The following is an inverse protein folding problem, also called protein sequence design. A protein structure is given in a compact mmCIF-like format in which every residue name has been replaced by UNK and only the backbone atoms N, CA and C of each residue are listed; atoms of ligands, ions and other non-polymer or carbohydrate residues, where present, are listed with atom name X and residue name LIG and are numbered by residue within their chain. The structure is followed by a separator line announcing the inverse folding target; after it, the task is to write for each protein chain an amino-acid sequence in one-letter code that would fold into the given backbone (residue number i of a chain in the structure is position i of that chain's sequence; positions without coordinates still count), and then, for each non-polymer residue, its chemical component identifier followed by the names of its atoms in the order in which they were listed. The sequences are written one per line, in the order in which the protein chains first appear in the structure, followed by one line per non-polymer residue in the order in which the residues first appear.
data_IF_548493283440
#
_entry.id   IF_548493283440
#
_cell.length_a   1.000
_cell.length_b   1.000
_cell.length_c   1.000
_cell.angle_alpha   90.00
_cell.angle_beta   90.00
_cell.angle_gamma   90.00
#
_symmetry.space_group_name_H-M   'P 1'
#
loop_
_entity.id
_entity.type
_entity.pdbx_description
1 polymer ?
#
# COMPACT_ATOMS: atom_id res chain seq x y z
N UNK A 1 3.16 16.14 16.87
CA UNK A 1 4.04 16.92 17.66
C UNK A 1 4.66 17.93 17.21
N UNK A 2 4.79 18.59 18.08
CA UNK A 2 5.45 20.49 18.22
C UNK A 2 6.76 20.65 18.19
N UNK A 3 7.19 21.62 17.81
CA UNK A 3 8.55 22.32 18.39
C UNK A 3 9.24 22.38 19.60
N UNK A 4 7.99 22.60 20.29
CA UNK A 4 7.91 22.82 21.87
C UNK A 4 8.25 21.25 22.48
N UNK A 5 7.36 20.21 21.96
CA UNK A 5 7.80 18.89 22.51
C UNK A 5 9.62 18.40 21.86
N UNK A 6 9.49 18.31 20.74
CA UNK A 6 10.98 18.24 20.43
C UNK A 6 12.26 19.24 21.25
N UNK A 7 11.66 20.53 21.65
CA UNK A 7 13.04 20.40 22.87
C UNK A 7 12.94 20.25 23.99
N UNK A 8 11.82 19.69 24.55
CA UNK A 8 11.78 19.19 25.92
C UNK A 8 11.86 17.95 25.52
N UNK A 9 12.17 16.89 24.57
CA UNK A 9 12.83 15.96 24.93
C UNK A 9 14.05 16.00 24.53
N UNK A 10 15.02 17.55 24.17
CA UNK A 10 16.11 17.67 23.73
C UNK A 10 16.65 17.58 22.39
N UNK A 11 15.55 17.37 21.34
CA UNK A 11 15.58 16.79 20.04
C UNK A 11 16.07 18.36 19.19
N UNK A 12 17.28 18.55 18.25
CA UNK A 12 17.10 19.46 17.52
C UNK A 12 16.50 19.10 16.06
N UNK A 13 16.51 17.66 16.09
CA UNK A 13 15.82 17.29 14.80
C UNK A 13 15.11 15.43 14.79
N UNK A 14 14.44 15.48 13.76
CA UNK A 14 13.62 14.00 13.90
C UNK A 14 14.41 13.16 13.01
N UNK A 15 14.73 12.20 13.39
CA UNK A 15 15.70 10.83 12.00
C UNK A 15 14.32 10.95 10.79
N UNK A 16 12.75 10.22 11.28
CA UNK A 16 12.17 10.13 10.57
C UNK A 16 10.93 10.98 10.92
N UNK A 17 9.85 11.31 10.38
CA UNK A 17 8.71 12.03 10.10
C UNK A 17 7.59 11.48 9.24
N UNK A 18 6.62 10.81 10.70
CA UNK A 18 5.30 10.23 9.69
C UNK A 18 4.67 11.67 9.47
N UNK A 19 3.68 11.51 8.56
CA UNK A 19 2.68 12.02 8.12
C UNK A 19 0.99 11.22 7.61
N UNK A 20 0.05 11.91 8.71
CA UNK A 20 -1.20 11.26 8.22
C UNK A 20 -2.30 11.93 8.24
N UNK A 21 -3.26 11.37 7.28
CA UNK A 21 -4.10 12.49 7.72
C UNK A 21 -5.48 12.41 8.61
N UNK A 22 -4.80 11.06 9.65
CA UNK A 22 -5.74 10.90 10.48
C UNK A 22 -5.13 11.61 11.87
N UNK A 23 -6.05 12.25 12.73
CA UNK A 23 -5.96 12.65 13.93
C UNK A 23 -5.23 11.54 14.77
N UNK A 24 -3.87 11.73 15.69
CA UNK A 24 -3.21 10.77 15.81
C UNK A 24 -3.44 10.47 17.68
N UNK A 25 -3.51 8.78 17.39
CA UNK A 25 -3.94 7.96 18.32
C UNK A 25 -3.02 7.31 18.92
N UNK A 26 -2.53 7.04 19.74
CA UNK A 26 -1.86 6.04 20.44
C UNK A 26 -2.27 4.52 20.65
N UNK A 27 -2.89 4.14 19.52
CA UNK A 27 -3.22 2.73 19.94
C UNK A 27 -3.07 1.99 18.75
N UNK A 28 -2.47 0.72 19.12
CA UNK A 28 -1.73 -0.77 18.20
C UNK A 28 -2.77 -1.25 17.30
N UNK A 29 -4.22 -0.34 16.97
CA UNK A 29 -5.14 -0.06 16.14
C UNK A 29 -5.02 0.60 15.08
N UNK A 30 -3.98 1.60 15.35
CA UNK A 30 -4.01 2.91 13.93
C UNK A 30 -2.48 2.46 13.70
N UNK A 31 -2.08 2.73 12.53
CA UNK A 31 -1.03 2.14 11.73
C UNK A 31 0.08 3.27 11.70
N UNK A 32 -0.39 4.45 11.88
CA UNK A 32 0.66 5.12 12.37
C UNK A 32 0.98 5.13 14.24
N UNK A 33 0.24 5.40 14.87
CA UNK A 33 1.22 4.95 16.33
C UNK A 33 1.79 3.07 16.38
N UNK A 34 1.78 2.17 15.62
CA UNK A 34 2.02 0.52 15.53
C UNK A 34 3.62 0.98 14.92
N UNK A 35 3.40 2.14 13.68
CA UNK A 35 4.56 2.14 13.05
C UNK A 35 5.36 2.96 13.91
N UNK A 36 4.85 4.25 14.45
CA UNK A 36 5.60 4.97 14.90
C UNK A 36 6.22 4.30 16.46
N UNK A 37 5.69 3.62 16.84
CA UNK A 37 5.98 2.98 18.40
C UNK A 37 7.45 1.74 17.90
N UNK A 38 7.11 1.22 16.76
CA UNK A 38 7.90 0.36 16.16
C UNK A 38 9.63 0.76 16.13
N UNK A 39 9.55 2.14 15.26
CA UNK A 39 10.92 2.70 15.02
C UNK A 39 11.42 3.42 16.14
N UNK A 40 10.05 3.77 17.15
CA UNK A 40 10.82 4.90 18.75
C UNK A 40 11.55 3.57 19.13
N UNK A 41 11.02 2.33 19.17
CA UNK A 41 11.74 1.16 19.80
C UNK A 41 13.41 0.62 19.39
N UNK A 42 12.99 0.89 18.10
CA UNK A 42 14.21 0.81 17.50
C UNK A 42 15.34 1.77 17.45
N UNK A 43 15.19 2.73 18.62
CA UNK A 43 16.15 4.04 18.72
C UNK A 43 15.93 5.19 18.09
N UNK A 44 14.94 5.14 16.74
CA UNK A 44 15.13 6.85 15.95
C UNK A 44 14.10 7.58 16.89
N UNK A 45 14.27 8.99 16.43
CA UNK A 45 13.37 10.28 16.88
C UNK A 45 12.76 10.30 15.97
N UNK A 46 11.36 9.73 16.24
CA UNK A 46 10.14 10.02 15.33
C UNK A 46 9.20 11.17 15.43
N UNK A 47 9.17 11.98 14.77
CA UNK A 47 7.92 13.24 14.34
C UNK A 47 6.94 13.12 14.15
N UNK A 48 5.60 12.92 14.43
CA UNK A 48 4.42 12.61 13.78
C UNK A 48 3.65 13.95 13.18
N UNK A 49 3.78 14.53 12.33
CA UNK A 49 2.38 15.41 11.83
C UNK A 49 1.13 15.24 11.59
N UNK A 50 0.03 14.63 11.96
CA UNK A 50 -1.09 14.67 11.98
C UNK A 50 -1.97 15.18 11.57
N UNK A 51 -3.21 15.13 10.70
CA UNK A 51 -4.22 16.17 10.03
C UNK A 51 -3.45 17.50 9.37
N UNK A 52 -2.47 17.72 8.64
CA UNK A 52 -1.65 18.97 8.14
C UNK A 52 -2.40 19.49 7.65
N UNK A 53 -2.52 21.09 7.75
CA UNK A 53 -2.41 21.96 6.50
C UNK A 53 -2.42 21.52 5.13
N UNK A 54 -3.05 20.64 3.81
CA UNK A 54 -2.48 20.52 3.15
C UNK A 54 -2.18 21.75 1.75
N UNK A 55 -2.90 22.68 2.17
CA UNK A 55 -3.17 23.96 1.24
C UNK A 55 -1.50 24.35 0.80
N UNK A 56 -0.61 24.40 2.50
CA UNK A 56 0.94 24.78 2.15
C UNK A 56 1.83 23.78 2.34
N UNK A 57 3.04 24.32 2.19
CA UNK A 57 4.24 23.21 2.87
C UNK A 57 4.63 23.56 4.23
N UNK A 58 3.88 24.76 4.54
CA UNK A 58 3.98 25.39 6.39
C UNK A 58 4.21 24.20 7.33
N UNK A 59 3.24 23.41 7.51
CA UNK A 59 3.06 22.47 8.43
C UNK A 59 3.69 20.78 7.96
N UNK A 60 4.78 21.16 7.23
CA UNK A 60 5.19 19.86 6.89
C UNK A 60 6.93 20.44 6.66
N UNK A 61 7.22 21.30 7.10
CA UNK A 61 8.53 22.43 7.44
C UNK A 61 8.66 22.27 9.46
N UNK A 62 7.49 21.99 10.43
CA UNK A 62 7.11 22.52 11.61
C UNK A 62 8.52 21.63 12.20
N UNK A 63 8.41 20.33 12.04
CA UNK A 63 9.87 19.42 12.33
C UNK A 63 11.11 19.71 12.09
N UNK A 64 11.12 20.67 11.13
CA UNK A 64 12.26 20.35 10.38
C UNK A 64 12.20 19.12 9.44
N UNK A 65 14.02 19.41 8.69
CA UNK A 65 14.10 18.05 7.30
C UNK A 65 14.13 16.83 8.17
N UNK A 66 13.29 15.99 8.16
CA UNK A 66 13.72 14.96 8.77
C UNK A 66 15.01 13.89 8.16
N UNK A 67 16.09 13.35 9.12
CA UNK A 67 17.34 13.20 8.49
C UNK A 67 17.38 11.97 7.54
N UNK A 68 16.36 10.62 7.57
CA UNK A 68 16.11 9.93 6.63
C UNK A 68 14.94 9.80 6.15
N UNK A 69 13.86 10.11 6.57
CA UNK A 69 12.95 10.15 5.31
C UNK A 69 11.63 10.62 6.07
N UNK A 70 10.73 10.93 5.44
CA UNK A 70 9.06 11.49 5.47
C UNK A 70 8.33 9.84 5.28
N UNK A 71 7.78 9.68 6.47
CA UNK A 71 6.57 8.65 5.68
C UNK A 71 5.36 8.78 5.58
N UNK A 72 5.08 8.59 4.45
CA UNK A 72 3.52 9.42 4.09
C UNK A 72 2.18 8.48 4.31
N UNK A 73 1.19 8.74 4.82
CA UNK A 73 -0.22 7.66 4.48
C UNK A 73 -1.35 9.09 4.62
N UNK A 74 -2.01 8.03 3.87
CA UNK A 74 -3.86 8.78 4.07
C UNK A 74 -4.31 8.51 5.52
N UNK A 75 -3.81 7.37 6.52
CA UNK A 75 -4.53 7.32 7.84
C UNK A 75 -4.82 6.04 7.72
N UNK A 76 -5.93 5.81 8.57
CA UNK A 76 -6.60 4.35 8.74
C UNK A 76 -7.27 3.28 7.70
N UNK A 77 -7.80 4.58 6.48
CA UNK A 77 -8.53 4.61 5.71
C UNK A 77 -7.96 5.10 4.15
N UNK A 78 -8.70 4.50 3.27
CA UNK A 78 -7.94 5.32 1.63
C UNK A 78 -8.63 7.00 1.89
N UNK A 79 -8.33 7.83 1.60
CA UNK A 79 -8.76 8.88 1.33
C UNK A 79 -10.32 9.55 0.94
N UNK A 80 -10.56 8.56 -0.36
CA UNK A 80 -11.81 8.55 -1.12
C UNK A 80 -12.95 7.72 -0.34
N UNK A 81 -12.13 6.66 0.16
CA UNK A 81 -13.32 6.01 1.01
C UNK A 81 -14.06 6.80 1.89
N UNK A 82 -13.02 7.27 2.31
CA UNK A 82 -13.59 8.17 3.83
C UNK A 82 -14.20 9.31 3.82
N UNK A 83 -13.53 10.39 2.40
CA UNK A 83 -14.20 11.25 2.01
C UNK A 83 -16.08 10.96 1.44
N UNK A 84 -16.37 10.13 0.80
CA UNK A 84 -16.96 10.01 -0.25
C UNK A 84 -18.05 8.79 0.44
N UNK A 85 -19.32 8.56 0.06
CA UNK A 85 -20.10 7.65 0.02
C UNK A 85 -20.12 6.86 -1.23
N UNK A 86 -20.85 5.31 -1.68
CA UNK A 86 -20.90 4.40 -2.61
C UNK A 86 -21.09 5.65 -3.56
N UNK A 87 -22.21 6.73 -3.47
CA UNK A 87 -23.00 7.33 -4.15
C UNK A 87 -22.27 7.94 -4.78
N UNK A 88 -21.36 8.83 -4.52
CA UNK A 88 -20.31 9.38 -4.72
C UNK A 88 -20.35 10.98 -3.78
N UNK A 89 -21.55 10.64 -3.16
CA UNK A 89 -21.75 12.13 -2.39
C UNK A 89 -20.38 12.52 -1.28
N UNK A 90 -20.13 13.47 -1.08
CA UNK A 90 -19.36 14.13 0.30
C UNK A 90 -20.37 13.64 1.68
N UNK A 91 -19.46 12.91 2.54
CA UNK A 91 -19.74 12.57 4.09
C UNK A 91 -19.50 14.31 5.02
N UNK A 92 -20.71 13.91 5.34
CA UNK A 92 -20.95 15.26 6.54
C UNK A 92 -19.44 15.38 7.99
N UNK A 93 -19.42 13.80 7.78
CA UNK A 93 -18.46 13.30 8.91
C UNK A 93 -16.90 13.17 8.32
N UNK A 94 -16.08 12.93 9.31
CA UNK A 94 -14.67 11.65 9.41
C UNK A 94 -14.77 11.63 10.41
N UNK A 95 -14.70 9.87 10.77
CA UNK A 95 -14.71 9.30 12.00
C UNK A 95 -13.22 9.47 12.92
N UNK A 96 -12.61 10.37 11.39
CA UNK A 96 -10.88 9.77 12.35
C UNK A 96 -10.28 11.21 12.76
N UNK A 97 -11.02 12.30 12.97
CA UNK A 97 -10.86 13.52 12.90
C UNK A 97 -11.94 14.09 14.29
N UNK A 98 -11.30 14.98 15.45
CA UNK A 98 -11.55 15.54 16.56
C UNK A 98 -13.19 16.12 16.61
N UNK A 99 -14.16 15.62 16.96
CA UNK A 99 -15.17 15.86 16.90
C UNK A 99 -16.28 15.53 15.60
N UNK A 100 -15.21 14.60 14.73
CA UNK A 100 -16.21 13.94 13.41
C UNK A 100 -15.98 15.19 12.36
N UNK A 101 -15.10 16.35 12.65
CA UNK A 101 -15.09 17.47 11.47
C UNK A 101 -14.47 16.89 10.12
N UNK A 102 -15.49 17.04 8.83
CA UNK A 102 -15.47 16.42 7.55
C UNK A 102 -14.15 17.47 6.73
N UNK A 103 -13.37 17.04 5.91
CA UNK A 103 -12.60 17.60 5.28
C UNK A 103 -11.05 18.58 5.64
N UNK A 104 -10.91 17.97 6.46
CA UNK A 104 -9.29 18.05 7.09
C UNK A 104 -8.52 17.23 5.96
N UNK A 105 -8.70 16.20 5.43
CA UNK A 105 -8.35 15.02 4.51
C UNK A 105 -8.58 15.85 2.98
N UNK A 106 -7.48 16.05 2.21
CA UNK A 106 -7.32 16.32 0.61
C UNK A 106 -7.62 14.90 0.01
N UNK A 107 -8.55 14.97 -1.04
CA UNK A 107 -8.37 13.66 -1.63
C UNK A 107 -6.92 13.58 -2.58
N UNK A 108 -6.83 11.83 -2.84
CA UNK A 108 -5.86 10.66 -2.84
C UNK A 108 -4.96 11.93 -2.07
N UNK A 109 -4.89 11.39 -0.50
CA UNK A 109 -4.11 12.21 0.46
C UNK A 109 -2.59 11.71 0.46
N UNK A 110 -2.32 10.59 -0.09
CA UNK A 110 -0.81 10.36 -0.21
C UNK A 110 0.11 11.03 -1.30
N UNK A 111 -0.59 10.93 -2.39
CA UNK A 111 -0.48 12.40 -3.30
C UNK A 111 0.30 13.67 -2.88
N UNK A 112 -1.10 14.59 -2.38
CA UNK A 112 -1.07 15.66 -1.65
C UNK A 112 -0.28 15.96 -0.84
N UNK A 113 0.18 14.78 -0.07
CA UNK A 113 1.40 15.00 1.45
C UNK A 113 2.30 14.56 0.54
N UNK A 114 2.63 13.71 -0.32
CA UNK A 114 3.98 13.55 -0.79
C UNK A 114 4.54 14.71 -1.31
N UNK A 115 3.64 15.61 -2.70
CA UNK A 115 3.93 17.03 -2.76
C UNK A 115 4.18 17.70 -2.02
N UNK A 116 3.76 17.89 -1.03
CA UNK A 116 3.79 18.70 -0.05
C UNK A 116 5.32 18.40 1.06
N UNK A 117 5.66 17.71 1.05
CA UNK A 117 6.78 16.91 1.56
C UNK A 117 8.23 17.69 0.31
N UNK A 118 7.88 17.02 -0.61
CA UNK A 118 8.81 17.40 -1.78
C UNK A 118 8.83 19.16 -2.03
N UNK A 119 7.96 20.01 -1.37
CA UNK A 119 7.77 21.29 -1.88
C UNK A 119 8.77 22.02 -0.75
N UNK A 120 8.27 20.70 0.88
CA UNK A 120 9.03 21.77 1.93
C UNK A 120 10.49 21.59 1.72
N UNK A 121 11.10 20.14 1.64
CA UNK A 121 12.34 19.84 1.20
C UNK A 121 12.37 18.76 0.30
N UNK A 122 12.96 19.45 -1.25
CA UNK A 122 12.78 18.82 -2.83
C UNK A 122 13.96 17.51 -2.27
N UNK A 123 14.76 17.36 -1.36
CA UNK A 123 15.86 16.58 -1.20
C UNK A 123 15.54 15.08 -0.01
N UNK A 124 14.76 15.80 0.10
CA UNK A 124 14.30 14.63 1.64
C UNK A 124 13.72 13.40 1.00
N UNK A 125 14.03 11.99 1.54
CA UNK A 125 13.37 10.88 1.07
C UNK A 125 11.93 10.55 1.20
N UNK A 126 11.09 10.47 0.72
CA UNK A 126 9.64 10.54 0.57
C UNK A 126 9.31 9.04 0.68
N UNK A 127 8.80 8.30 1.21
CA UNK A 127 8.49 7.06 1.48
C UNK A 127 6.77 6.72 1.79
N UNK A 128 6.14 6.03 1.13
CA UNK A 128 4.62 6.03 0.92
C UNK A 128 3.92 4.53 1.74
N UNK A 129 2.68 4.90 1.97
CA UNK A 129 2.59 3.16 2.78
C UNK A 129 1.06 3.55 3.17
N UNK A 130 0.55 2.33 3.56
CA UNK A 130 -0.95 2.20 4.05
C UNK A 130 -1.69 1.63 3.11
N UNK A 131 -3.02 1.85 2.84
CA UNK A 131 -4.11 1.21 2.47
C UNK A 131 -4.11 1.64 1.41
N UNK A 132 -3.91 3.35 1.06
CA UNK A 132 -4.05 4.10 0.13
C UNK A 132 -3.39 3.73 -0.80
N UNK A 133 -2.10 4.05 -0.54
CA UNK A 133 -0.70 3.37 -1.17
C UNK A 133 -0.66 2.00 -1.83
N UNK A 134 -0.88 1.15 -1.27
CA UNK A 134 -0.84 -0.29 -1.46
C UNK A 134 -1.99 -0.66 -2.55
N UNK A 135 -3.27 0.10 -2.19
CA UNK A 135 -4.06 -0.56 -3.54
C UNK A 135 -3.76 0.35 -4.85
N UNK A 136 -2.66 1.54 -4.66
CA UNK A 136 -3.01 1.77 -6.04
C UNK A 136 -1.22 2.11 -6.45
N UNK A 137 -0.38 0.57 -5.80
CA UNK A 137 0.69 0.56 -6.39
C UNK A 137 1.31 0.06 -8.12
N UNK A 138 0.05 -0.19 -8.34
CA UNK A 138 0.35 -0.62 -10.08
C UNK A 138 -0.94 0.62 -10.74
N UNK A 139 -1.05 0.42 -11.81
CA UNK A 139 -2.61 0.87 -12.46
C UNK A 139 -3.88 0.00 -11.93
N UNK A 140 -4.42 1.03 -11.32
CA UNK A 140 -5.58 0.61 -10.71
C UNK A 140 -7.18 1.25 -11.19
N UNK A 141 -8.27 0.47 -11.27
CA UNK A 141 -9.48 1.05 -11.43
C UNK A 141 -9.96 2.59 -10.40
N UNK A 142 -10.28 3.79 -10.66
CA UNK A 142 -10.46 4.60 -9.72
C UNK A 142 -12.21 4.70 -9.79
N UNK A 143 -12.56 4.66 -9.00
CA UNK A 143 -14.35 4.07 -8.78
C UNK A 143 -14.88 5.47 -8.71
N UNK A 144 -14.32 6.77 -8.37
CA UNK A 144 -14.74 8.27 -8.09
C UNK A 144 -14.44 8.91 -9.51
N UNK A 145 -13.68 8.70 -10.58
CA UNK A 145 -13.23 9.51 -11.72
C UNK A 145 -13.34 8.39 -13.13
N UNK A 146 -13.90 7.46 -13.02
CA UNK A 146 -14.49 5.77 -13.65
C UNK A 146 -13.44 5.76 -14.73
N UNK A 147 -12.29 5.57 -14.14
CA UNK A 147 -11.17 5.40 -15.37
C UNK A 147 -9.91 4.37 -14.36
N UNK A 148 -9.05 4.07 -15.37
CA UNK A 148 -7.53 3.40 -14.63
C UNK A 148 -7.25 4.15 -14.87
N UNK A 149 -6.43 4.51 -13.96
CA UNK A 149 -5.19 5.51 -13.14
C UNK A 149 -3.77 4.66 -13.21
N UNK A 150 -2.91 5.35 -13.69
CA UNK A 150 -1.40 5.23 -13.28
C UNK A 150 -1.40 4.77 -11.47
N UNK A 151 -0.06 3.90 -11.77
CA UNK A 151 0.46 3.85 -10.12
C UNK A 151 0.50 5.19 -9.57
N UNK A 152 0.43 4.83 -8.17
CA UNK A 152 0.84 6.23 -7.12
C UNK A 152 1.86 6.90 -7.17
N UNK A 153 3.35 5.90 -7.55
CA UNK A 153 4.68 6.23 -7.52
C UNK A 153 4.63 7.46 -8.24
N UNK A 154 4.64 7.56 -9.49
CA UNK A 154 5.19 8.92 -10.60
C UNK A 154 3.71 9.71 -9.99
N UNK A 155 2.39 9.80 -9.35
CA UNK A 155 2.12 10.89 -9.11
C UNK A 155 2.34 11.51 -7.88
N UNK A 156 2.79 10.79 -6.77
CA UNK A 156 3.39 10.97 -5.55
C UNK A 156 5.00 11.55 -5.66
N UNK A 157 5.46 10.71 -6.75
CA UNK A 157 7.28 11.40 -6.60
C UNK A 157 7.89 10.80 -5.61
N UNK A 158 7.00 9.59 -5.21
CA UNK A 158 8.01 8.87 -3.74
C UNK A 158 9.14 8.40 -4.23
N UNK A 159 9.97 7.90 -3.35
CA UNK A 159 11.13 7.54 -3.85
C UNK A 159 10.94 5.79 -3.20
N UNK A 160 9.84 5.53 -2.47
CA UNK A 160 9.77 3.73 -1.75
C UNK A 160 8.73 3.65 -1.75
N UNK A 161 7.72 2.78 -2.09
CA UNK A 161 6.59 2.38 -1.43
C UNK A 161 6.59 1.10 -0.55
N UNK A 162 5.71 1.19 0.46
CA UNK A 162 5.56 0.22 1.32
C UNK A 162 4.08 -0.43 1.38
N UNK A 163 4.39 -1.90 1.26
CA UNK A 163 2.88 -2.57 1.12
C UNK A 163 2.47 -3.69 2.03
N UNK A 164 1.42 -4.09 2.65
CA UNK A 164 1.56 -5.36 3.04
C UNK A 164 1.57 -5.17 4.65
N UNK A 165 2.16 -5.48 5.28
CA UNK A 165 2.51 -6.06 6.57
C UNK A 165 3.85 -5.31 6.45
N UNK A 166 4.16 -3.87 6.78
CA UNK A 166 5.66 -3.10 6.59
C UNK A 166 6.39 -3.17 7.71
N UNK A 167 6.16 -3.75 8.97
CA UNK A 167 6.65 -3.88 10.39
C UNK A 167 8.42 -4.02 9.93
N UNK A 168 8.88 -5.69 9.61
CA UNK A 168 10.57 -5.37 8.55
C UNK A 168 10.67 -4.83 7.88
N UNK A 169 10.01 -4.72 6.93
CA UNK A 169 10.34 -3.42 5.66
C UNK A 169 11.26 -2.22 6.26
N UNK A 170 10.03 -1.35 6.55
CA UNK A 170 9.99 -0.14 7.52
C UNK A 170 11.27 -0.07 8.25
N UNK A 171 11.45 -0.92 9.07
CA UNK A 171 12.52 -1.30 10.47
C UNK A 171 13.89 -1.46 9.38
N UNK A 172 13.84 -2.23 8.38
CA UNK A 172 15.08 -2.64 7.83
C UNK A 172 15.46 -1.56 6.97
N UNK A 173 14.60 -0.81 6.27
CA UNK A 173 14.78 0.66 5.57
C UNK A 173 15.27 2.10 6.37
N UNK A 174 14.92 1.52 7.57
CA UNK A 174 15.16 2.88 8.46
C UNK A 174 17.18 2.72 8.87
N UNK A 175 17.52 1.21 9.45
CA UNK A 175 18.68 0.94 9.53
C UNK A 175 19.62 1.31 8.45
N UNK A 176 19.20 0.60 6.65
CA UNK A 176 19.82 1.06 5.99
C UNK A 176 20.11 2.27 5.54
N UNK A 177 19.34 3.09 6.12
CA UNK A 177 19.34 4.44 5.58
C UNK A 177 20.47 5.28 6.66
N UNK A 178 19.77 4.61 8.04
CA UNK A 178 20.85 5.00 8.95
C UNK A 178 22.45 5.00 9.08
N UNK A 179 22.57 4.15 7.89
CA UNK A 179 24.08 3.61 8.04
C UNK A 179 24.31 4.20 6.76
N UNK A 180 23.93 5.03 6.21
CA UNK A 180 24.01 5.77 4.65
C UNK A 180 23.98 5.31 3.69
N UNK A 181 22.98 4.12 3.48
CA UNK A 181 23.10 3.51 2.39
C UNK A 181 21.82 4.33 1.34
N UNK A 182 21.97 4.57 0.22
CA UNK A 182 21.10 5.70 -0.50
C UNK A 182 19.87 4.32 -0.66
N UNK A 183 18.75 5.21 -0.50
CA UNK A 183 16.99 4.51 -0.79
C UNK A 183 17.03 4.28 -2.02
N UNK A 184 17.75 4.61 -3.09
CA UNK A 184 17.80 4.47 -4.79
C UNK A 184 18.52 2.78 -4.86
N UNK A 185 19.34 2.55 -3.61
CA UNK A 185 20.12 1.47 -3.35
C UNK A 185 19.55 0.24 -3.01
N UNK A 186 18.73 0.45 -1.91
CA UNK A 186 17.37 -0.22 -1.54
C UNK A 186 16.35 -0.77 -2.39
N UNK A 187 16.87 -2.39 -3.23
CA UNK A 187 15.90 -2.46 -3.89
C UNK A 187 15.61 -3.94 -3.68
N UNK A 188 15.90 -4.15 -2.58
CA UNK A 188 15.65 -5.95 -2.43
C UNK A 188 15.05 -6.39 -1.41
N UNK A 189 14.07 -5.45 -0.66
CA UNK A 189 13.49 -4.96 0.50
C UNK A 189 11.73 -6.00 -0.23
N UNK A 190 11.39 -7.00 0.71
CA UNK A 190 9.87 -7.07 0.14
C UNK A 190 9.08 -6.53 1.08
N UNK A 191 7.71 -6.53 0.01
CA UNK A 191 7.15 -5.55 0.38
C UNK A 191 6.97 -4.30 -0.03
N UNK A 192 8.25 -3.97 -0.72
CA UNK A 192 8.13 -2.70 -1.34
C UNK A 192 8.21 -2.64 -2.97
N UNK A 193 7.65 -0.98 -3.57
CA UNK A 193 7.39 -0.98 -4.78
C UNK A 193 8.34 0.42 -4.86
N UNK A 194 8.93 0.69 -6.38
CA UNK A 194 9.69 1.93 -6.47
C UNK A 194 9.44 1.78 -8.13
N UNK A 195 10.22 3.20 -8.52
CA UNK A 195 10.05 3.50 -9.98
C UNK A 195 11.37 3.00 -10.95
N UNK A 196 12.43 2.17 -11.71
CA UNK A 196 12.94 2.31 -12.53
C UNK A 196 13.20 2.36 -13.60
N UNK A 197 14.52 2.50 -14.39
CA UNK A 197 14.18 3.20 -15.52
C UNK A 197 13.45 1.71 -16.58
N UNK A 198 13.03 1.91 -17.49
CA UNK A 198 12.52 1.05 -18.52
C UNK A 198 13.71 -0.42 -18.69
N UNK A 199 13.40 -1.50 -18.65
CA UNK A 199 13.72 -2.45 -18.47
C UNK A 199 14.65 -3.06 -17.70
N UNK A 200 14.98 -1.87 -16.48
CA UNK A 200 15.72 -2.44 -15.47
C UNK A 200 15.89 -3.68 -14.69
N UNK A 201 16.61 -4.57 -14.31
CA UNK A 201 16.71 -5.92 -13.62
C UNK A 201 17.56 -5.36 -12.49
N UNK A 202 17.50 -6.03 -11.47
CA UNK A 202 18.61 -6.32 -10.13
C UNK A 202 19.75 -6.88 -10.82
N UNK A 203 19.71 -7.77 -11.46
CA UNK A 203 21.38 -8.54 -12.06
C UNK A 203 20.86 -9.54 -13.17
N UNK A 204 21.96 -9.55 -13.89
CA UNK A 204 21.95 -10.15 -15.40
C UNK A 204 21.43 -11.53 -15.53
N UNK A 205 21.03 -12.52 -13.78
CA UNK A 205 20.73 -13.69 -13.52
C UNK A 205 18.72 -13.74 -13.69
N UNK A 206 18.52 -12.46 -13.59
CA UNK A 206 17.20 -12.29 -13.53
C UNK A 206 16.27 -12.34 -14.82
N UNK A 207 14.84 -13.48 -14.97
CA UNK A 207 14.54 -13.99 -16.08
C UNK A 207 13.14 -12.94 -15.63
N UNK A 208 12.46 -12.82 -17.84
CA UNK A 208 11.18 -11.80 -17.34
C UNK A 208 10.76 -13.00 -18.26
N UNK A 209 9.44 -13.27 -17.58
CA UNK A 209 8.02 -14.14 -18.28
C UNK A 209 6.82 -12.96 -18.49
N UNK A 210 6.44 -12.82 -19.28
CA UNK A 210 4.90 -11.98 -19.50
C UNK A 210 4.41 -12.38 -18.98
N UNK A 211 3.18 -11.97 -18.75
CA UNK A 211 2.07 -12.44 -17.76
C UNK A 211 0.77 -13.52 -18.71
N UNK A 212 1.42 -13.18 -20.13
CA UNK A 212 0.33 -13.81 -20.59
C UNK A 212 0.89 -15.29 -20.91
N UNK A 213 2.33 -15.73 -20.43
CA UNK A 213 2.67 -17.30 -20.85
C UNK A 213 1.95 -17.71 -19.36
N UNK A 214 2.05 -17.21 -18.54
CA UNK A 214 1.28 -17.53 -16.92
C UNK A 214 -0.34 -17.90 -17.40
N UNK A 215 -1.45 -16.56 -17.70
CA UNK A 215 -2.21 -16.84 -18.02
C UNK A 215 -2.99 -15.62 -19.51
N UNK A 216 -3.78 -16.80 -19.55
CA UNK A 216 -4.50 -16.17 -21.16
C UNK A 216 -5.57 -15.05 -20.85
N UNK A 217 -5.36 -14.24 -21.27
CA UNK A 217 -6.49 -13.07 -21.16
C UNK A 217 -7.86 -13.50 -21.63
N UNK A 218 -8.74 -13.50 -20.93
CA UNK A 218 -9.86 -13.98 -21.30
C UNK A 218 -11.41 -13.03 -21.69
N UNK A 219 -12.12 -13.56 -22.29
CA UNK A 219 -13.38 -12.62 -22.26
C UNK A 219 -13.50 -12.12 -20.89
N UNK A 220 -14.64 -11.30 -20.47
CA UNK A 220 -15.15 -10.41 -19.14
C UNK A 220 -16.31 -11.41 -18.67
N UNK A 221 -16.57 -12.08 -18.03
CA UNK A 221 -17.76 -13.25 -17.59
C UNK A 221 -18.69 -11.95 -16.92
N UNK A 222 -19.72 -11.03 -17.22
CA UNK A 222 -20.54 -9.97 -16.42
C UNK A 222 -21.28 -11.31 -15.52
N UNK A 223 -21.25 -10.87 -14.51
CA UNK A 223 -21.80 -11.36 -13.16
C UNK A 223 -23.60 -10.83 -13.83
N UNK A 224 -24.12 -11.25 -13.29
CA UNK A 224 -25.76 -10.39 -13.16
C UNK A 224 -25.52 -9.97 -12.14
N UNK A 225 -26.28 -8.52 -12.39
CA UNK A 225 -26.69 -7.88 -11.23
C UNK A 225 -27.41 -8.18 -10.57
N UNK A 226 -27.33 -8.36 -9.13
CA UNK A 226 -28.19 -9.19 -8.26
C UNK A 226 -29.40 -8.42 -7.60
N UNK A 227 -29.67 -7.09 -8.08
CA UNK A 227 -30.06 -6.19 -8.15
C UNK A 227 -31.09 -5.78 -9.54
N UNK A 228 -30.31 -6.59 -10.16
CA UNK A 228 -31.29 -5.92 -11.53
C UNK A 228 -33.00 -6.74 -11.69
N UNK A 229 -34.00 -5.74 -11.99
CA UNK A 229 -34.91 -6.57 -12.28
C UNK A 229 -35.30 -7.79 -13.17
N UNK A 230 -36.22 -8.57 -13.01
CA UNK A 230 -36.09 -10.30 -13.35
C UNK A 230 -36.46 -9.67 -14.64
N UNK A 231 -36.87 -8.68 -15.56
CA UNK A 231 -36.61 -8.72 -17.06
C UNK A 231 -35.27 -8.59 -17.67
N UNK A 232 -34.19 -7.93 -17.03
CA UNK A 232 -32.77 -7.86 -16.90
C UNK A 232 -32.44 -9.05 -16.61
N UNK A 233 -32.51 -9.93 -15.72
CA UNK A 233 -31.82 -11.03 -15.83
C UNK A 233 -32.60 -12.11 -16.41
N UNK A 234 -33.20 -11.99 -17.02
CA UNK A 234 -34.08 -13.33 -18.39
C UNK A 234 -33.22 -13.18 -19.82
N UNK A 235 -32.91 -11.73 -19.86
CA UNK A 235 -31.82 -11.24 -20.67
C UNK A 235 -30.57 -11.77 -20.81
N UNK A 236 -30.01 -11.73 -19.73
CA UNK A 236 -28.60 -12.06 -19.23
C UNK A 236 -28.50 -13.38 -19.14
N UNK A 237 -29.39 -14.01 -18.74
CA UNK A 237 -29.42 -15.63 -18.46
C UNK A 237 -29.81 -16.18 -20.63
N UNK A 238 -30.32 -15.55 -21.26
CA UNK A 238 -30.38 -16.38 -22.63
C UNK A 238 -28.79 -15.87 -23.39
N UNK A 239 -27.68 -14.99 -22.88
CA UNK A 239 -26.77 -14.64 -23.70
C UNK A 239 -25.53 -15.97 -23.16
N UNK A 240 -25.88 -16.49 -21.86
CA UNK A 240 -24.53 -17.38 -21.32
C UNK A 240 -25.14 -19.01 -22.20
N UNK A 241 -25.88 -19.04 -22.73
CA UNK A 241 -27.10 -20.48 -22.91
C UNK A 241 -25.69 -20.93 -24.55
N UNK A 242 -25.35 -20.39 -25.31
CA UNK A 242 -24.06 -20.77 -26.41
C UNK A 242 -22.69 -20.84 -25.64
N UNK A 243 -22.45 -21.64 -25.31
CA UNK A 243 -21.00 -22.06 -25.16
C UNK A 243 -21.07 -23.62 -23.99
N UNK A 244 -21.33 -24.32 -23.97
CA UNK A 244 -20.97 -25.66 -23.43
C UNK A 244 -19.61 -25.78 -23.32
N UNK A 245 -19.35 -25.50 -22.24
CA UNK A 245 -18.20 -26.21 -22.10
C UNK A 245 -17.94 -27.04 -20.81
N UNK A 246 -17.59 -28.51 -21.89
CA UNK A 246 -17.53 -29.45 -20.67
C UNK A 246 -16.82 -29.54 -20.06
N UNK A 247 -17.36 -29.55 -18.37
CA UNK A 247 -16.78 -29.41 -17.42
C UNK A 247 -15.58 -30.64 -17.29
N UNK A 248 -14.38 -31.14 -17.76
CA UNK A 248 -13.94 -31.66 -17.61
C UNK A 248 -12.91 -32.13 -16.27
N UNK A 249 -13.42 -33.15 -15.86
CA UNK A 249 -13.68 -34.37 -14.49
C UNK A 249 -12.06 -33.77 -13.54
N UNK A 250 -12.03 -33.02 -12.55
CA UNK A 250 -11.08 -32.58 -12.04
C UNK A 250 -10.23 -34.11 -11.63
N UNK A 251 -8.99 -33.83 -12.31
CA UNK A 251 -8.19 -35.04 -12.59
C UNK A 251 -7.12 -35.01 -11.33
N UNK A 252 -7.69 -35.66 -10.34
CA UNK A 252 -6.93 -35.78 -9.26
C UNK A 252 -5.62 -36.37 -9.41
N UNK A 253 -4.51 -35.22 -9.72
CA UNK A 253 -3.05 -36.39 -10.01
C UNK A 253 -2.79 -36.16 -8.36
N UNK A 254 -2.57 -37.70 -8.11
CA UNK A 254 -1.67 -37.80 -7.22
C UNK A 254 -0.92 -37.42 -6.92
N UNK A 255 -0.65 -37.21 -5.51
CA UNK A 255 0.45 -36.39 -4.80
C UNK A 255 1.50 -37.14 -4.87
N UNK A 256 2.63 -36.93 -6.03
CA UNK A 256 3.95 -37.32 -6.63
C UNK A 256 4.63 -36.75 -5.19
N UNK A 257 5.08 -37.17 -4.23
CA UNK A 257 6.79 -36.78 -3.47
C UNK A 257 7.41 -35.98 -4.18
N UNK A 258 7.34 -34.67 -4.29
CA UNK A 258 7.94 -33.72 -4.86
C UNK A 258 9.48 -33.71 -3.92
N UNK A 259 10.38 -34.42 -4.05
CA UNK A 259 11.80 -33.96 -3.50
C UNK A 259 11.79 -32.71 -2.52
N UNK A 260 12.26 -32.61 -1.47
CA UNK A 260 12.64 -31.29 -0.98
C UNK A 260 13.81 -30.27 -1.48
N UNK A 261 14.70 -31.14 -2.66
CA UNK A 261 15.65 -30.59 -3.71
C UNK A 261 14.72 -30.11 -4.43
N UNK A 262 13.46 -30.74 -5.25
CA UNK A 262 12.93 -30.14 -6.41
C UNK A 262 11.88 -28.96 -5.64
N UNK A 263 11.37 -28.67 -4.84
CA UNK A 263 10.99 -27.54 -4.22
C UNK A 263 11.74 -26.39 -4.05
N UNK A 264 12.98 -26.64 -3.73
CA UNK A 264 13.95 -25.56 -3.39
C UNK A 264 14.67 -25.50 -5.10
N UNK A 265 14.41 -26.14 -5.68
CA UNK A 265 14.83 -25.20 -7.06
C UNK A 265 14.12 -24.50 -8.15
N UNK A 266 12.65 -24.95 -7.64
CA UNK A 266 11.54 -24.27 -8.09
C UNK A 266 11.41 -23.07 -7.11
N UNK A 267 11.78 -23.08 -5.91
CA UNK A 267 11.59 -21.90 -5.07
C UNK A 267 12.91 -20.61 -5.88
N UNK A 268 14.23 -21.27 -5.93
CA UNK A 268 14.80 -20.20 -6.21
C UNK A 268 15.10 -19.82 -7.94
N UNK A 269 14.34 -20.65 -8.79
CA UNK A 269 13.82 -19.98 -9.63
C UNK A 269 12.86 -18.59 -9.79
N UNK A 270 11.98 -19.32 -9.04
CA UNK A 270 10.89 -18.12 -9.14
C UNK A 270 11.42 -17.18 -7.92
N UNK A 271 12.82 -17.06 -6.93
CA UNK A 271 12.82 -15.46 -6.44
C UNK A 271 14.11 -14.63 -7.51
N UNK A 272 14.67 -15.25 -8.97
CA UNK A 272 15.52 -14.46 -9.55
C UNK A 272 13.83 -14.29 -10.76
N UNK A 273 13.12 -14.63 -10.83
CA UNK A 273 12.37 -14.31 -11.71
C UNK A 273 10.98 -13.44 -12.06
N UNK A 274 10.80 -12.27 -12.65
CA UNK A 274 9.80 -11.02 -12.63
C UNK A 274 8.84 -11.26 -13.85
N UNK A 275 7.33 -10.84 -13.67
CA UNK A 275 6.36 -10.56 -14.10
C UNK A 275 5.94 -9.81 -14.82
N UNK A 276 6.48 -9.63 -16.22
CA UNK A 276 5.86 -8.29 -17.04
C UNK A 276 4.41 -8.63 -17.00
N UNK A 277 3.86 -7.09 -16.49
CA UNK A 277 1.90 -6.87 -16.71
C UNK A 277 1.89 -6.04 -17.70
N UNK A 278 0.97 -6.17 -18.45
CA UNK A 278 0.34 -5.34 -19.36
C UNK A 278 0.71 -3.92 -19.14
N UNK A 279 1.32 -2.86 -19.82
CA UNK A 279 1.59 -1.54 -18.87
C UNK A 279 0.42 -0.54 -19.09
N UNK A 280 0.47 0.20 -18.32
CA UNK A 280 -0.34 1.29 -17.77
C UNK A 280 -0.99 1.87 -19.09
N UNK A 281 -0.45 1.82 -20.22
CA UNK A 281 -1.41 2.36 -21.39
C UNK A 281 -2.31 1.54 -22.26
N UNK A 282 -2.02 0.02 -21.72
CA UNK A 282 -2.60 -1.42 -22.58
C UNK A 282 -3.41 -0.84 -21.80
N UNK A 283 -3.22 -1.64 -20.42
CA UNK A 283 -5.09 -1.58 -19.22
C UNK A 283 -5.68 -0.38 -19.28
N UNK A 284 -5.46 1.01 -19.46
CA UNK A 284 -6.27 1.91 -19.01
C UNK A 284 -7.37 1.86 -19.84
N UNK A 285 -7.49 1.53 -21.66
CA UNK A 285 -8.10 1.30 -22.40
C UNK A 285 -9.04 0.20 -23.10
N UNK A 286 -8.29 -0.82 -22.01
CA UNK A 286 -8.81 -2.46 -22.37
C UNK A 286 -9.48 -2.99 -21.09
N UNK A 287 -10.66 -3.49 -21.07
CA UNK A 287 -11.06 -3.67 -19.51
C UNK A 287 -10.49 -5.10 -19.14
N UNK A 288 -10.03 -5.71 -20.28
CA UNK A 288 -9.85 -7.63 -20.37
C UNK A 288 -8.26 -7.30 -19.89
N UNK A 289 -7.33 -6.66 -20.94
CA UNK A 289 -5.92 -6.43 -20.61
C UNK A 289 -5.79 -6.41 -18.43
N UNK A 290 -6.96 -5.27 -17.99
CA UNK A 290 -6.92 -4.65 -16.75
C UNK A 290 -7.60 -5.82 -15.95
N UNK A 291 -8.25 -6.70 -16.65
CA UNK A 291 -8.39 -7.93 -15.60
C UNK A 291 -7.49 -9.01 -15.20
N UNK A 292 -6.82 -9.25 -16.60
CA UNK A 292 -5.84 -10.32 -16.97
C UNK A 292 -4.68 -9.37 -15.48
N UNK A 293 -4.18 -8.45 -15.58
CA UNK A 293 -3.47 -7.81 -14.81
C UNK A 293 -3.58 -7.83 -13.33
N UNK A 294 -5.03 -7.59 -12.66
CA UNK A 294 -5.75 -7.91 -11.73
C UNK A 294 -5.34 -9.53 -11.13
N UNK A 295 -5.91 -10.25 -12.36
CA UNK A 295 -5.46 -11.45 -11.50
C UNK A 295 -4.50 -12.24 -11.39
N UNK A 296 -3.26 -11.32 -12.22
CA UNK A 296 -2.30 -12.35 -12.46
C UNK A 296 -1.48 -11.72 -10.99
N UNK A 297 -1.58 -10.68 -10.51
CA UNK A 297 -1.31 -10.11 -9.75
C UNK A 297 -1.78 -10.58 -8.47
N UNK A 298 -2.91 -11.10 -8.10
CA UNK A 298 -3.74 -11.47 -7.07
C UNK A 298 -3.04 -12.94 -7.08
N UNK A 299 -2.83 -13.96 -8.04
CA UNK A 299 -2.00 -15.00 -7.84
C UNK A 299 -0.27 -15.11 -7.54
N UNK A 300 -0.10 -13.85 -7.86
CA UNK A 300 1.27 -13.71 -6.66
C UNK A 300 1.20 -12.79 -5.41
N UNK A 301 -0.05 -12.86 -4.53
CA UNK A 301 -0.10 -12.38 -3.58
C UNK A 301 0.24 -13.37 -2.16
N UNK A 302 0.71 -14.54 -2.62
CA UNK A 302 0.92 -15.43 -1.76
C UNK A 302 2.68 -15.51 -1.48
N UNK A 303 2.59 -14.76 -0.20
CA UNK A 303 4.33 -14.37 0.26
C UNK A 303 5.09 -15.60 -0.03
N UNK A 304 4.71 -16.78 0.26
CA UNK A 304 5.44 -17.87 0.50
C UNK A 304 6.14 -18.46 -1.20
N UNK A 305 5.67 -17.98 -2.17
CA UNK A 305 5.77 -17.93 -3.97
C UNK A 305 5.91 -16.99 -4.90
N UNK A 306 5.14 -16.36 -4.09
CA UNK A 306 5.32 -15.03 -5.31
C UNK A 306 6.42 -14.70 -5.88
N UNK A 307 6.38 -13.97 -6.89
CA UNK A 307 7.31 -13.65 -8.20
C UNK A 307 7.56 -12.02 -7.66
N UNK A 308 8.47 -11.32 -8.20
CA UNK A 308 8.51 -9.82 -8.39
C UNK A 308 7.77 -9.55 -9.66
N UNK A 309 6.89 -8.29 -9.66
CA UNK A 309 6.33 -7.79 -11.13
C UNK A 309 6.58 -6.38 -11.15
N UNK A 310 6.66 -6.06 -12.50
CA UNK A 310 7.28 -4.90 -13.42
C UNK A 310 6.10 -4.60 -14.31
N UNK A 311 5.60 -3.32 -13.98
CA UNK A 311 4.48 -2.96 -14.92
C UNK A 311 5.13 -1.31 -15.92
N UNK A 312 5.10 -1.12 -16.92
CA UNK A 312 5.42 0.34 -17.40
C UNK A 312 4.30 1.28 -17.42
N UNK A 313 5.10 2.45 -17.22
CA UNK A 313 4.23 3.45 -17.44
C UNK A 313 5.07 4.57 -18.19
N UNK A 314 4.24 5.00 -19.17
CA UNK A 314 4.14 6.06 -20.01
C UNK A 314 5.07 5.38 -21.50
N UNK A 315 5.57 6.24 -22.14
CA UNK A 315 5.81 5.70 -23.41
C UNK A 315 7.30 6.59 -23.89
N UNK A 316 7.79 6.10 -25.03
CA UNK A 316 8.97 6.23 -25.72
C UNK A 316 9.82 6.31 -24.75
N UNK A 317 10.77 7.64 -24.28
CA UNK A 317 11.89 8.12 -23.54
C UNK A 317 11.93 8.49 -22.46
N UNK A 318 10.22 8.79 -22.47
CA UNK A 318 9.72 9.22 -20.84
C UNK A 318 9.18 7.77 -19.84
N UNK A 319 9.69 6.32 -20.60
CA UNK A 319 8.65 5.38 -20.39
C UNK A 319 9.29 5.15 -18.80
N UNK A 320 8.63 4.44 -17.95
CA UNK A 320 9.55 3.87 -16.40
C UNK A 320 9.02 2.72 -16.43
N UNK A 321 9.57 2.49 -15.53
CA UNK A 321 8.76 0.86 -15.03
C UNK A 321 8.69 1.14 -13.71
N UNK A 322 7.13 0.26 -12.78
CA UNK A 322 7.21 0.01 -11.63
C UNK A 322 7.64 -0.91 -11.26
N UNK A 323 8.66 -1.27 -10.66
CA UNK A 323 9.00 -2.48 -9.74
C UNK A 323 8.30 -2.83 -9.04
N UNK A 324 8.03 -3.87 -8.50
CA UNK A 324 7.43 -4.69 -7.32
C UNK A 324 7.85 -5.68 -6.68
N UNK A 325 8.75 -5.83 -5.07
CA UNK A 325 9.00 -6.93 -4.70
C UNK A 325 8.08 -7.83 -4.62
N UNK A 326 8.32 -9.40 -4.49
CA UNK A 326 7.49 -9.92 -3.70
C UNK A 326 6.54 -9.49 -2.19
N UNK A 327 5.41 -9.96 -1.76
CA UNK A 327 4.69 -9.51 -0.90
C UNK A 327 5.53 -10.07 0.84
N UNK A 328 5.25 -8.71 1.85
CA UNK A 328 6.50 -9.45 3.05
C UNK A 328 6.15 -10.55 3.62
N UNK A 329 6.97 -11.59 3.90
CA UNK A 329 6.50 -12.58 4.85
C UNK A 329 5.94 -12.02 6.11
N UNK A 330 4.88 -13.11 6.49
CA UNK A 330 4.28 -13.13 7.51
C UNK A 330 5.19 -12.94 8.72
N UNK A 331 5.29 -12.10 9.83
CA UNK A 331 5.47 -11.89 10.95
C UNK A 331 5.53 -13.37 11.63
N UNK A 332 6.59 -14.00 12.30
CA UNK A 332 6.57 -14.93 13.56
C UNK A 332 5.86 -14.49 15.06
N UNK A 333 4.97 -15.46 15.48
CA UNK A 333 4.06 -15.10 17.01
C UNK A 333 5.22 -14.08 17.90
N UNK A 334 6.50 -14.47 18.09
CA UNK A 334 7.28 -13.53 18.71
C UNK A 334 7.68 -12.25 18.67
N UNK A 335 7.28 -12.08 16.88
CA UNK A 335 7.43 -10.93 16.66
C UNK A 335 6.50 -10.36 16.46
N UNK A 336 5.43 -10.82 16.57
CA UNK A 336 3.73 -10.29 16.47
C UNK A 336 3.72 -9.63 17.86
N UNK A 337 4.38 -10.55 19.01
CA UNK A 337 4.09 -10.43 20.22
C UNK A 337 4.83 -8.83 20.88
N UNK A 338 6.11 -8.59 19.79
CA UNK A 338 6.90 -7.88 20.82
C UNK A 338 6.62 -6.36 19.66
N UNK A 339 5.40 -6.61 18.81
CA UNK A 339 5.04 -5.51 18.10
C UNK A 339 3.92 -5.02 19.04
N UNK A 340 2.56 -5.76 19.42
CA UNK A 340 1.65 -5.19 20.46
C UNK A 340 2.02 -5.06 21.47
N UNK A 341 3.63 -5.23 22.16
CA UNK A 341 3.99 -5.27 23.66
C UNK A 341 4.52 -3.47 23.43
N UNK A 342 4.68 -3.02 22.51
CA UNK A 342 5.17 -1.65 22.39
C UNK A 342 4.02 -1.09 23.22
N UNK A 343 4.82 0.53 24.11
CA UNK A 343 4.42 1.43 25.27
C UNK A 343 3.14 2.06 24.65
N UNK A 344 2.27 1.35 24.25
CA UNK A 344 1.02 2.24 23.62
C UNK A 344 0.81 2.76 24.80
N UNK A 345 0.24 4.47 24.79
CA UNK A 345 -0.72 4.96 26.18
C UNK A 345 -2.03 4.97 25.85
N UNK A 346 -2.83 4.26 24.44
CA UNK A 346 -3.64 3.81 24.09
C UNK A 346 -4.78 5.27 24.69
N UNK A 347 -4.19 6.03 24.14
CA UNK A 347 -4.86 7.64 23.92
C UNK A 347 -4.97 8.40 22.85
N UNK A 348 -5.37 9.26 22.41
CA UNK A 348 -5.63 10.60 21.57
C UNK A 348 -4.30 11.52 22.42
N UNK A 349 -3.57 12.08 21.40
CA UNK A 349 -2.59 12.88 21.38
C UNK A 349 -3.41 14.20 22.51
N UNK A 350 -2.76 14.81 23.47
CA UNK A 350 -2.93 15.51 24.44
C UNK A 350 -3.39 17.10 23.99
N UNK A 351 -3.17 17.33 22.86
CA UNK A 351 -3.32 18.44 22.08
C UNK A 351 -4.60 18.64 21.50
N UNK A 352 -5.66 17.48 21.13
CA UNK A 352 -7.07 17.49 21.20
C UNK A 352 -7.89 17.61 22.45
N UNK A 353 -7.37 17.84 23.96
CA UNK A 353 -8.30 18.33 24.42
C UNK A 353 -9.14 17.05 25.22
N UNK A 354 -10.29 17.76 25.15
CA UNK A 354 -11.56 16.85 25.21
C UNK A 354 -11.98 16.94 24.17
N UNK A 355 -11.72 16.67 22.82
CA UNK A 355 -12.47 16.47 21.56
C UNK A 355 -12.82 15.08 21.35
N UNK A 356 -13.87 14.53 21.28
CA UNK A 356 -14.49 13.22 20.54
C UNK A 356 -13.82 12.85 19.58
N UNK A 357 -12.80 11.91 19.63
CA UNK A 357 -12.53 10.87 17.75
C UNK A 357 -13.37 9.75 17.69
N UNK A 358 -14.22 9.79 16.86
CA UNK A 358 -15.41 8.91 16.74
C UNK A 358 -14.65 7.27 16.22
N UNK A 359 -13.66 7.50 16.06
CA UNK A 359 -12.63 5.44 15.95
C UNK A 359 -12.02 5.52 17.24
N UNK A 360 -11.58 6.52 17.52
CA UNK A 360 -11.57 6.21 19.27
C UNK A 360 -12.08 5.72 20.04
N UNK A 361 -13.35 6.09 20.20
CA UNK A 361 -14.31 5.63 21.09
C UNK A 361 -14.88 4.73 20.95
N UNK A 362 -14.94 3.95 19.46
CA UNK A 362 -15.33 2.72 19.50
C UNK A 362 -14.03 1.33 19.62
N UNK A 363 -12.31 1.92 19.36
CA UNK A 363 -11.74 0.68 19.71
C UNK A 363 -10.66 0.98 21.08
N UNK A 364 -11.23 1.90 22.09
CA UNK A 364 -10.56 2.12 23.24
C UNK A 364 -10.49 1.23 24.22
N UNK A 365 -11.10 0.31 24.21
CA UNK A 365 -11.51 -1.05 25.10
C UNK A 365 -10.87 -1.89 24.32
N UNK A 366 -10.44 -1.61 23.23
CA UNK A 366 -10.48 -3.39 21.75
C UNK A 366 -9.16 -3.89 22.19
N UNK A 367 -9.31 -5.28 22.48
CA UNK A 367 -7.95 -5.93 22.23
C UNK A 367 -7.85 -6.62 20.69
N UNK A 368 -6.64 -6.08 19.79
CA UNK A 368 -6.51 -6.70 18.65
C UNK A 368 -5.98 -8.13 19.01
N UNK A 369 -6.80 -9.15 18.50
CA UNK A 369 -6.98 -10.43 17.88
C UNK A 369 -6.42 -11.16 17.05
N UNK A 370 -6.64 -10.41 15.63
CA UNK A 370 -6.47 -10.70 14.55
C UNK A 370 -5.72 -9.72 13.89
N UNK A 371 -5.01 -9.96 12.79
CA UNK A 371 -4.86 -8.97 11.55
C UNK A 371 -5.26 -9.21 10.15
N UNK A 372 -5.35 -8.57 9.28
CA UNK A 372 -6.13 -8.77 7.85
C UNK A 372 -7.64 -9.28 8.18
N UNK A 373 -8.02 -10.12 7.05
CA UNK A 373 -9.50 -10.73 6.68
C UNK A 373 -9.44 -11.55 6.00
N UNK A 374 -10.54 -12.27 5.63
CA UNK A 374 -10.55 -13.20 4.49
C UNK A 374 -10.78 -12.75 3.13
N UNK A 375 -11.08 -11.62 3.25
CA UNK A 375 -10.78 -11.04 1.27
C UNK A 375 -9.28 -11.46 1.19
N UNK A 376 -8.00 -11.48 1.70
CA UNK A 376 -6.87 -11.44 0.80
C UNK A 376 -6.62 -10.16 0.61
N UNK A 377 -7.13 -9.01 0.63
CA UNK A 377 -6.31 -7.71 0.03
C UNK A 377 -4.88 -7.79 0.84
N UNK A 378 -3.64 -8.12 -0.25
CA UNK A 378 -2.71 -7.67 -0.26
C UNK A 378 -1.94 -6.29 -1.08
#
# INVERSE_FOLDING_TARGET
MSRAEMNELGWDSCDIILVTGDAYIDHPSFGMALVGRLLEMQGFRVGIISQPDWHSAADFRKLGKPNLFYGVTAGNMDSMVNRYTSDRKIRSEDAYTPNAEAGKRPDRAVVAYSQRCREAYPDANVVIGSIEASLRRIAHYDYWSDKVRRSVLPDSKADLLIFGNAERAIVALAHRLAAGESIREIRDLRGTAFMVPAGWLPGDDWQVTDSTELDTPGPLVKHADPYAMEEEKSASACATREGGAEVKGIRIVGRQEMTQSRLAARRADRAKTVIRLPSYEQVKDDPVLYAHASRTFHLESNPGNARAMVQAHGEGVSQRDVWLNPPPIPLTTPEMDAVYAAPFQRKPHPRYGDAKIPAYEMIRFSINIMRGCFGGCT
#
